data_IF_636756508655
#
_entry.id   IF_636756508655
#
_cell.length_a   1.000
_cell.length_b   1.000
_cell.length_c   1.000
_cell.angle_alpha   90.00
_cell.angle_beta   90.00
_cell.angle_gamma   90.00
#
_symmetry.space_group_name_H-M   'P 1'
#
loop_
_entity.id
_entity.type
_entity.pdbx_description
1 polymer ?
#
# COMPACT_ATOMS: atom_id res chain seq x y z
N UNK A 1 0.52 -31.86 -9.05
CA UNK A 1 0.21 -32.17 -10.23
C UNK A 1 1.31 -31.53 -11.47
N UNK A 2 1.73 -32.33 -12.31
CA UNK A 2 2.72 -31.69 -13.01
C UNK A 2 1.60 -31.27 -14.56
N UNK A 3 2.13 -30.48 -14.73
CA UNK A 3 1.63 -29.87 -16.15
C UNK A 3 1.04 -30.68 -17.40
N UNK A 4 2.02 -31.89 -17.36
CA UNK A 4 1.92 -33.10 -18.61
C UNK A 4 0.47 -34.22 -18.34
N UNK A 5 -0.05 -33.92 -16.57
CA UNK A 5 -0.84 -35.01 -16.70
C UNK A 5 -2.28 -34.51 -17.07
N UNK A 6 -2.62 -33.41 -18.03
CA UNK A 6 -4.06 -32.39 -18.38
C UNK A 6 -4.70 -33.57 -19.14
N UNK A 7 -5.80 -34.44 -18.87
CA UNK A 7 -6.00 -35.06 -19.95
C UNK A 7 -7.08 -34.15 -21.37
N UNK A 8 -6.63 -33.15 -21.18
CA UNK A 8 -7.33 -32.40 -22.56
C UNK A 8 -6.34 -32.36 -23.55
N UNK A 9 -4.90 -32.40 -22.52
CA UNK A 9 -3.54 -32.29 -23.53
C UNK A 9 -3.34 -33.44 -24.14
N UNK A 10 -3.73 -34.71 -23.82
CA UNK A 10 -3.38 -36.01 -24.43
C UNK A 10 -4.47 -35.82 -25.50
N UNK A 11 -5.48 -35.28 -26.37
CA UNK A 11 -6.67 -35.10 -27.17
C UNK A 11 -5.74 -33.96 -27.98
N UNK A 12 -5.13 -33.22 -27.72
CA UNK A 12 -4.15 -32.69 -28.92
C UNK A 12 -3.54 -33.33 -29.83
N UNK A 13 -3.17 -32.98 -31.10
CA UNK A 13 -2.07 -33.94 -32.27
C UNK A 13 -0.77 -33.50 -31.42
N UNK A 14 0.32 -34.58 -31.72
CA UNK A 14 1.39 -34.82 -31.01
C UNK A 14 2.29 -33.67 -30.92
N UNK A 15 2.25 -32.76 -32.53
CA UNK A 15 2.69 -31.79 -32.71
C UNK A 15 2.59 -30.40 -32.31
N UNK A 16 0.77 -30.41 -31.87
CA UNK A 16 0.86 -29.25 -30.64
C UNK A 16 0.95 -29.06 -29.07
N UNK A 17 1.23 -30.68 -28.94
CA UNK A 17 1.89 -30.87 -27.51
C UNK A 17 3.33 -30.82 -27.31
N UNK A 18 4.27 -31.08 -28.38
CA UNK A 18 5.12 -30.89 -28.39
C UNK A 18 5.61 -29.09 -27.99
N UNK A 19 4.63 -28.26 -28.65
CA UNK A 19 5.05 -26.74 -28.74
C UNK A 19 4.47 -26.51 -27.76
N UNK A 20 3.64 -26.46 -26.62
CA UNK A 20 2.66 -26.33 -25.56
C UNK A 20 3.85 -26.12 -24.47
N UNK A 21 4.74 -27.97 -24.41
CA UNK A 21 5.39 -28.23 -23.51
C UNK A 21 6.73 -28.00 -23.19
N UNK A 22 7.39 -26.90 -24.99
CA UNK A 22 8.40 -26.58 -25.28
C UNK A 22 9.21 -25.40 -24.45
N UNK A 23 8.65 -24.63 -23.42
CA UNK A 23 8.53 -23.46 -22.93
C UNK A 23 8.40 -22.13 -24.23
N UNK A 24 8.25 -22.14 -24.80
CA UNK A 24 8.46 -21.61 -26.45
C UNK A 24 7.71 -20.12 -25.91
N UNK A 25 8.44 -18.82 -26.50
CA UNK A 25 7.53 -17.55 -26.54
C UNK A 25 6.09 -17.64 -26.69
N UNK A 26 5.53 -16.83 -26.14
CA UNK A 26 3.74 -16.51 -26.84
C UNK A 26 3.59 -16.36 -28.37
N UNK A 27 4.38 -15.77 -28.60
CA UNK A 27 4.67 -15.29 -29.86
C UNK A 27 5.06 -16.12 -31.35
N UNK A 28 5.39 -17.39 -31.01
CA UNK A 28 5.86 -18.47 -31.80
C UNK A 28 4.50 -19.77 -31.60
N UNK A 29 4.20 -19.39 -30.25
CA UNK A 29 2.82 -20.77 -30.14
C UNK A 29 1.62 -20.06 -30.60
N UNK A 30 1.42 -18.64 -31.12
CA UNK A 30 0.18 -17.96 -31.76
C UNK A 30 0.80 -18.22 -33.42
N UNK A 31 1.62 -18.46 -33.96
CA UNK A 31 2.01 -17.80 -35.35
C UNK A 31 1.64 -19.80 -35.28
N UNK A 32 2.18 -20.66 -34.73
CA UNK A 32 2.02 -22.00 -35.12
C UNK A 32 0.19 -22.61 -34.83
N UNK A 33 -0.56 -21.75 -34.03
CA UNK A 33 -1.89 -22.28 -33.73
C UNK A 33 -2.45 -21.69 -34.95
N UNK A 34 -2.26 -20.97 -35.60
CA UNK A 34 -2.70 -19.94 -37.12
C UNK A 34 -2.67 -21.29 -38.20
N UNK A 35 -1.17 -21.71 -38.07
CA UNK A 35 -1.03 -22.69 -39.29
C UNK A 35 -1.99 -23.82 -39.36
N UNK A 36 -1.97 -24.41 -38.28
CA UNK A 36 -2.51 -25.97 -38.12
C UNK A 36 -3.98 -25.49 -37.82
N UNK A 37 -5.19 -24.36 -37.37
CA UNK A 37 -5.92 -24.31 -37.62
C UNK A 37 -6.69 -24.58 -39.16
N UNK A 38 -5.63 -23.71 -40.00
CA UNK A 38 -6.06 -23.68 -41.52
C UNK A 38 -5.60 -25.41 -42.11
N UNK A 39 -4.87 -26.03 -41.54
CA UNK A 39 -4.33 -27.11 -41.77
C UNK A 39 -5.10 -28.28 -41.54
N UNK A 40 -6.02 -28.41 -40.36
CA UNK A 40 -7.01 -29.26 -40.00
C UNK A 40 -8.15 -28.95 -40.12
N UNK A 41 -8.78 -27.57 -40.68
CA UNK A 41 -9.76 -27.95 -41.58
C UNK A 41 -9.78 -27.80 -43.04
N UNK A 42 -8.55 -28.05 -43.78
CA UNK A 42 -8.57 -28.88 -44.93
C UNK A 42 -8.46 -30.01 -45.37
N UNK A 43 -8.08 -30.85 -43.94
CA UNK A 43 -7.72 -32.29 -43.58
C UNK A 43 -9.48 -33.26 -43.11
N UNK A 44 -10.05 -32.33 -42.45
CA UNK A 44 -11.50 -33.14 -41.73
C UNK A 44 -12.45 -32.91 -42.27
N UNK A 45 -13.09 -31.49 -42.71
CA UNK A 45 -14.13 -30.91 -43.26
C UNK A 45 -15.32 -30.58 -42.02
N UNK A 46 -14.72 -31.37 -40.76
CA UNK A 46 -16.01 -31.35 -39.76
C UNK A 46 -15.48 -30.48 -38.55
N UNK A 47 -16.32 -29.51 -37.62
CA UNK A 47 -16.18 -29.14 -36.64
C UNK A 47 -16.16 -30.35 -35.19
N UNK A 48 -14.92 -30.74 -35.04
CA UNK A 48 -15.24 -32.22 -34.40
C UNK A 48 -14.17 -31.31 -32.52
N UNK A 49 -15.10 -32.33 -32.03
CA UNK A 49 -15.07 -32.00 -30.15
C UNK A 49 -13.30 -31.84 -29.66
N UNK A 50 -12.77 -31.68 -30.08
CA UNK A 50 -11.26 -32.18 -30.36
C UNK A 50 -10.34 -30.65 -30.67
N UNK A 51 -11.07 -29.77 -31.93
CA UNK A 51 -10.72 -28.63 -32.34
C UNK A 51 -11.03 -28.25 -31.05
N UNK A 52 -12.40 -27.88 -30.48
CA UNK A 52 -13.01 -27.18 -29.69
C UNK A 52 -11.68 -26.89 -27.94
N UNK A 53 -11.47 -28.20 -27.55
CA UNK A 53 -10.68 -28.68 -26.41
C UNK A 53 -9.55 -27.62 -26.55
N UNK A 54 -8.73 -28.04 -28.02
CA UNK A 54 -7.22 -27.26 -28.14
C UNK A 54 -7.14 -26.26 -28.44
N UNK A 55 -8.67 -25.31 -29.05
CA UNK A 55 -8.81 -23.79 -28.82
C UNK A 55 -8.71 -23.31 -27.31
N UNK A 56 -9.66 -23.98 -26.81
CA UNK A 56 -9.91 -23.52 -25.05
C UNK A 56 -8.15 -23.91 -24.38
N UNK A 57 -7.62 -24.73 -24.32
CA UNK A 57 -6.56 -25.32 -24.08
C UNK A 57 -5.19 -23.78 -24.06
N UNK A 58 -5.67 -23.31 -25.86
CA UNK A 58 -4.47 -22.21 -26.69
C UNK A 58 -4.84 -21.14 -26.00
N UNK A 59 -6.29 -20.73 -25.42
CA UNK A 59 -7.33 -19.51 -24.91
C UNK A 59 -6.22 -19.43 -23.45
N UNK A 60 -6.43 -20.59 -22.85
CA UNK A 60 -5.80 -20.36 -21.69
C UNK A 60 -4.41 -19.77 -21.34
N UNK A 61 -3.71 -21.03 -21.90
CA UNK A 61 -2.17 -20.86 -22.09
C UNK A 61 -1.88 -19.59 -22.81
N UNK A 62 -2.78 -19.26 -23.64
CA UNK A 62 -2.19 -17.44 -24.21
C UNK A 62 -3.01 -15.70 -23.26
N UNK A 63 -3.85 -16.36 -22.50
CA UNK A 63 -4.44 -15.36 -21.26
C UNK A 63 -3.52 -15.89 -19.93
N UNK A 64 -2.73 -16.81 -19.56
CA UNK A 64 -2.27 -16.94 -18.55
C UNK A 64 -0.77 -16.49 -18.92
N UNK A 65 -0.63 -16.24 -19.85
CA UNK A 65 0.96 -15.68 -20.78
C UNK A 65 0.81 -14.17 -20.85
N UNK A 66 -0.49 -14.02 -20.43
CA UNK A 66 -1.20 -12.49 -21.46
C UNK A 66 -1.44 -11.70 -19.09
N UNK A 67 -0.24 -11.23 -18.82
CA UNK A 67 -0.34 -10.47 -18.57
C UNK A 67 0.19 -9.32 -19.38
N UNK A 68 -0.95 -8.34 -18.94
CA UNK A 68 -0.50 -7.29 -20.66
C UNK A 68 0.43 -6.50 -20.49
N UNK A 69 1.56 -6.66 -21.49
CA UNK A 69 2.86 -5.95 -22.15
C UNK A 69 2.38 -4.91 -22.21
N UNK A 70 0.65 -4.35 -22.08
CA UNK A 70 0.67 -3.11 -22.19
C UNK A 70 0.64 -2.20 -20.23
N UNK A 71 0.90 -3.45 -19.40
CA UNK A 71 1.24 -2.84 -18.35
C UNK A 71 3.25 -3.09 -17.86
N UNK A 72 3.93 -3.45 -18.88
CA UNK A 72 5.32 -3.31 -18.85
C UNK A 72 5.79 -2.44 -19.96
N UNK A 73 4.98 -1.96 -20.56
CA UNK A 73 5.92 -0.80 -21.48
C UNK A 73 4.93 0.72 -20.75
N UNK A 74 4.15 0.59 -19.74
CA UNK A 74 4.52 1.95 -18.84
C UNK A 74 5.29 1.54 -17.56
N UNK A 75 5.70 0.66 -17.99
CA UNK A 75 7.10 0.27 -16.43
C UNK A 75 8.26 1.38 -17.25
N UNK A 76 7.99 2.06 -16.74
CA UNK A 76 9.21 3.42 -16.31
C UNK A 76 9.81 3.61 -17.55
N UNK A 77 10.19 4.92 -18.31
CA UNK A 77 11.17 5.45 -18.61
C UNK A 77 11.88 5.90 -17.74
N UNK A 78 11.85 5.19 -16.68
CA UNK A 78 12.91 5.69 -16.10
C UNK A 78 14.47 4.74 -16.56
N UNK A 79 14.49 4.74 -17.31
CA UNK A 79 16.51 4.24 -17.81
C UNK A 79 17.66 4.12 -16.30
N UNK A 80 17.33 3.03 -16.32
CA UNK A 80 18.40 2.93 -14.95
C UNK A 80 20.09 3.61 -15.68
N UNK A 81 20.15 4.40 -15.00
CA UNK A 81 21.77 5.38 -15.30
C UNK A 81 22.74 4.64 -14.82
N UNK A 82 24.25 4.22 -15.09
CA UNK A 82 24.63 3.37 -14.38
C UNK A 82 25.34 4.52 -13.40
N UNK A 83 26.29 3.76 -12.01
CA UNK A 83 26.89 4.89 -10.94
C UNK A 83 27.60 5.41 -11.90
N UNK A 84 28.19 6.66 -12.45
CA UNK A 84 29.40 7.56 -12.81
C UNK A 84 29.95 8.07 -11.95
N UNK A 85 31.50 8.15 -12.07
CA UNK A 85 32.37 9.00 -11.16
C UNK A 85 31.88 10.29 -10.92
N UNK A 86 31.60 11.17 -9.77
CA UNK A 86 31.51 12.09 -8.98
C UNK A 86 32.83 13.06 -9.27
N UNK A 87 33.34 13.77 -9.58
CA UNK A 87 34.28 15.14 -9.62
C UNK A 87 34.13 15.73 -8.70
N UNK A 88 35.54 16.11 -7.97
CA UNK A 88 35.77 16.52 -6.69
C UNK A 88 34.68 17.70 -6.21
N UNK A 89 34.09 18.73 -6.69
CA UNK A 89 33.45 19.43 -6.74
C UNK A 89 31.94 19.48 -6.74
N UNK A 90 31.83 17.96 -7.93
CA UNK A 90 30.26 18.16 -7.47
C UNK A 90 30.04 17.04 -6.77
N UNK A 91 31.15 16.37 -5.97
CA UNK A 91 31.11 15.16 -4.64
C UNK A 91 30.63 16.45 -3.51
N UNK A 92 31.91 17.61 -3.23
CA UNK A 92 31.35 18.61 -2.27
C UNK A 92 30.05 19.19 -2.15
N UNK A 93 29.46 19.40 -3.20
CA UNK A 93 27.83 19.92 -3.06
C UNK A 93 27.23 18.74 -2.86
N UNK A 94 26.74 17.67 -3.37
CA UNK A 94 26.15 16.40 -3.24
C UNK A 94 26.64 16.55 -1.75
N UNK A 95 27.16 16.27 -1.31
CA UNK A 95 27.93 15.95 0.48
C UNK A 95 26.95 17.51 1.00
N UNK A 96 27.46 18.37 0.46
CA UNK A 96 26.28 19.42 1.34
C UNK A 96 25.19 19.26 1.49
N UNK A 97 24.28 19.05 0.15
CA UNK A 97 23.08 18.97 0.33
C UNK A 97 22.49 17.78 1.11
N UNK A 98 23.89 16.45 0.86
CA UNK A 98 23.08 15.44 1.80
C UNK A 98 23.00 15.76 3.25
N UNK A 99 23.92 16.48 3.90
CA UNK A 99 24.28 16.64 5.52
C UNK A 99 23.23 17.51 5.66
N UNK A 100 22.26 18.46 4.75
CA UNK A 100 20.95 19.02 5.26
C UNK A 100 19.40 18.28 5.22
N UNK A 101 19.72 17.35 4.23
CA UNK A 101 18.58 16.49 4.10
C UNK A 101 18.56 15.40 5.03
N UNK A 102 17.07 15.06 5.51
CA UNK A 102 16.77 13.94 6.37
C UNK A 102 16.31 13.00 5.52
N UNK A 103 17.08 12.50 4.63
CA UNK A 103 17.11 11.13 3.66
C UNK A 103 16.21 11.64 2.35
N UNK A 104 15.01 12.73 2.12
CA UNK A 104 14.87 13.78 1.09
C UNK A 104 15.00 14.88 0.60
N UNK A 105 16.12 14.91 -0.39
CA UNK A 105 16.33 15.94 -0.96
C UNK A 105 15.38 16.81 -2.02
N UNK A 106 15.38 17.96 -2.00
CA UNK A 106 13.99 18.74 -2.74
C UNK A 106 15.00 19.75 -3.58
N UNK A 107 14.50 20.42 -4.78
CA UNK A 107 15.31 21.90 -4.69
C UNK A 107 14.94 22.71 -4.11
N UNK A 108 13.84 23.07 -3.25
CA UNK A 108 14.66 24.11 -2.00
C UNK A 108 15.72 24.15 -1.27
N UNK A 109 15.87 22.35 -1.03
CA UNK A 109 16.77 22.26 0.29
C UNK A 109 18.01 22.62 -0.63
N UNK A 110 18.12 22.24 -1.67
CA UNK A 110 19.43 22.29 -2.60
C UNK A 110 19.63 23.59 -3.21
N UNK A 111 18.51 24.51 -2.94
CA UNK A 111 18.94 26.33 -3.12
C UNK A 111 19.49 26.66 -1.57
N UNK A 112 18.91 26.06 -0.22
CA UNK A 112 19.97 26.28 0.70
C UNK A 112 21.25 25.94 1.68
N UNK A 113 21.10 24.70 -0.07
CA UNK A 113 22.17 23.83 0.77
C UNK A 113 23.53 25.07 0.47
N UNK A 114 23.45 25.24 -0.86
CA UNK A 114 24.27 25.41 -2.19
C UNK A 114 24.52 27.21 -2.57
N UNK A 115 23.38 27.54 -1.98
CA UNK A 115 23.32 29.02 -2.11
C UNK A 115 23.35 29.20 -3.97
N UNK A 116 22.72 28.11 -4.58
CA UNK A 116 22.52 28.74 -5.95
C UNK A 116 21.00 28.70 -6.24
N UNK A 117 20.30 29.86 -7.57
CA UNK A 117 19.46 29.58 -8.22
C UNK A 117 18.75 28.31 -8.02
N UNK A 118 16.63 28.46 -7.89
CA UNK A 118 16.09 27.35 -7.91
C UNK A 118 16.17 26.75 -9.46
N UNK A 119 16.92 27.25 -10.42
CA UNK A 119 16.72 26.52 -11.60
C UNK A 119 17.99 25.53 -11.75
N UNK A 120 18.61 26.39 -10.88
CA UNK A 120 20.26 25.42 -11.07
C UNK A 120 20.34 24.46 -10.24
N UNK A 121 19.81 24.61 -8.86
CA UNK A 121 19.26 23.38 -7.80
C UNK A 121 18.66 22.50 -8.33
N UNK A 122 17.86 22.85 -9.19
CA UNK A 122 16.89 21.72 -10.35
C UNK A 122 17.86 20.97 -11.03
N UNK A 123 18.65 21.65 -12.54
CA UNK A 123 19.57 21.29 -13.02
C UNK A 123 20.27 19.89 -12.05
N UNK A 124 20.85 20.48 -11.00
CA UNK A 124 21.98 19.50 -10.52
C UNK A 124 21.36 18.60 -9.94
N UNK A 125 20.54 18.79 -9.68
CA UNK A 125 19.50 17.28 -8.78
C UNK A 125 19.39 16.41 -10.14
N UNK A 126 18.75 17.09 -11.53
CA UNK A 126 18.81 16.25 -12.32
C UNK A 126 19.80 15.53 -12.62
N UNK A 127 20.74 16.15 -12.66
CA UNK A 127 22.14 15.29 -13.71
C UNK A 127 22.76 14.52 -12.53
N UNK A 128 22.49 14.90 -11.09
CA UNK A 128 22.75 13.90 -9.91
C UNK A 128 22.00 12.38 -10.22
N UNK A 129 20.84 12.09 -10.17
CA UNK A 129 19.81 11.95 -10.71
C UNK A 129 20.24 11.03 -12.10
N UNK A 130 20.37 11.51 -12.97
CA UNK A 130 21.00 10.42 -14.34
C UNK A 130 22.24 9.96 -14.34
N UNK A 131 23.65 10.09 -13.25
CA UNK A 131 24.66 9.86 -13.05
C UNK A 131 24.20 8.56 -11.95
N UNK A 132 23.01 8.43 -11.32
CA UNK A 132 22.77 7.50 -10.33
C UNK A 132 22.71 7.55 -9.08
N UNK A 133 23.56 8.76 -8.45
CA UNK A 133 23.67 9.54 -7.32
C UNK A 133 22.43 9.43 -6.19
N UNK A 134 21.14 9.84 -7.09
CA UNK A 134 20.39 10.26 -6.76
C UNK A 134 19.35 9.80 -7.40
N UNK A 135 18.03 9.06 -7.02
CA UNK A 135 17.04 8.33 -7.33
C UNK A 135 15.72 9.77 -7.40
N UNK A 136 15.21 9.93 -8.43
CA UNK A 136 13.67 10.66 -8.58
C UNK A 136 12.58 9.56 -8.47
N UNK A 137 11.86 10.01 -7.13
CA UNK A 137 11.02 9.36 -6.84
C UNK A 137 9.46 10.25 -6.81
N UNK A 138 9.25 11.48 -7.76
CA UNK A 138 8.45 12.03 -7.99
C UNK A 138 9.61 13.14 -8.38
N UNK A 139 8.02 14.43 -9.43
CA UNK A 139 8.87 15.26 -9.80
C UNK A 139 9.52 16.41 -8.10
N UNK A 140 10.63 16.64 -8.33
CA UNK A 140 10.76 17.51 -7.04
C UNK A 140 11.59 16.83 -5.63
N UNK A 141 11.32 15.49 -6.09
CA UNK A 141 11.28 14.94 -4.79
C UNK A 141 12.40 13.87 -5.41
N UNK A 142 13.39 13.69 -4.19
CA UNK A 142 14.81 12.71 -4.96
C UNK A 142 15.14 12.16 -3.27
N UNK A 143 15.70 10.85 -3.46
CA UNK A 143 16.26 9.99 -2.14
C UNK A 143 17.70 9.80 -3.00
N UNK A 144 18.65 9.85 -2.02
CA UNK A 144 20.26 9.29 -2.45
C UNK A 144 19.83 7.84 -2.70
N UNK A 145 20.74 7.61 -3.39
CA UNK A 145 21.18 6.05 -3.85
C UNK A 145 22.01 5.39 -2.96
N UNK A 146 22.13 4.16 -1.86
CA UNK A 146 22.91 3.91 -0.99
C UNK A 146 24.21 3.17 -2.30
N UNK A 147 25.38 3.36 -1.24
CA UNK A 147 26.79 3.26 -2.43
C UNK A 147 26.55 1.92 -2.04
N UNK A 148 25.48 0.95 -1.36
CA UNK A 148 25.63 -0.78 -1.71
C UNK A 148 25.00 -1.10 -2.52
N UNK A 149 24.21 0.01 -2.81
CA UNK A 149 23.28 -0.61 -4.13
C UNK A 149 23.95 -0.43 -5.74
N UNK A 150 23.92 -1.76 -6.20
CA UNK A 150 24.34 -2.51 -7.54
C UNK A 150 23.71 -1.49 -8.72
N UNK A 151 22.03 -0.75 -8.65
CA UNK A 151 21.10 0.09 -8.87
C UNK A 151 20.92 0.97 -8.53
N UNK A 152 20.62 2.09 -9.27
CA UNK A 152 19.81 3.30 -9.09
C UNK A 152 18.45 3.53 -8.41
N UNK A 153 17.85 2.33 -8.70
CA UNK A 153 16.15 2.13 -8.10
C UNK A 153 16.43 1.39 -7.45
N UNK A 154 16.89 1.03 -6.27
CA UNK A 154 16.93 0.27 -5.30
C UNK A 154 15.19 1.17 -4.64
N UNK A 155 14.36 0.16 -3.91
CA UNK A 155 13.65 0.90 -3.10
C UNK A 155 14.00 1.50 -1.78
N UNK A 156 14.03 3.18 -1.30
CA UNK A 156 14.49 3.84 -0.52
C UNK A 156 14.08 3.18 1.22
N UNK A 157 14.77 3.02 2.05
CA UNK A 157 14.87 2.37 2.93
C UNK A 157 13.74 2.82 3.57
N UNK A 158 13.59 4.48 3.81
CA UNK A 158 12.35 4.78 4.41
C UNK A 158 11.26 5.50 3.64
N UNK A 159 10.00 5.19 3.94
CA UNK A 159 8.92 5.96 2.99
C UNK A 159 8.27 7.16 3.86
N UNK A 160 8.06 7.19 5.08
CA UNK A 160 7.67 8.10 6.25
C UNK A 160 8.83 9.43 5.87
N UNK A 161 9.76 9.70 5.91
CA UNK A 161 10.33 11.26 5.21
C UNK A 161 9.62 11.76 3.86
N UNK A 162 10.05 10.53 2.97
CA UNK A 162 9.03 10.54 1.61
C UNK A 162 7.71 11.06 1.54
N UNK A 163 7.11 10.28 2.31
CA UNK A 163 5.61 10.96 2.55
C UNK A 163 5.36 12.14 3.27
N UNK A 164 6.44 12.58 4.49
CA UNK A 164 5.78 14.06 4.89
C UNK A 164 6.22 14.96 3.70
N UNK A 165 7.61 14.72 3.05
CA UNK A 165 7.60 15.73 1.93
C UNK A 165 6.67 15.74 1.25
N UNK A 166 6.19 14.99 0.75
CA UNK A 166 5.23 14.90 -0.56
C UNK A 166 3.74 15.10 -0.10
N UNK A 167 3.38 15.00 1.35
CA UNK A 167 2.14 15.29 1.37
C UNK A 167 1.63 16.21 2.69
N UNK A 168 2.62 16.50 2.82
CA UNK A 168 2.35 17.45 4.35
C UNK A 168 1.58 18.98 4.09
N UNK A 169 0.81 18.78 4.67
CA UNK A 169 0.67 18.60 6.01
C UNK A 169 -0.28 17.37 6.43
N UNK A 170 0.58 16.26 7.11
CA UNK A 170 0.39 14.76 6.65
C UNK A 170 0.70 13.88 7.83
N UNK A 171 0.44 13.25 8.63
CA UNK A 171 0.87 12.44 9.41
C UNK A 171 0.70 11.16 9.44
N UNK A 172 1.32 9.63 9.50
CA UNK A 172 1.19 8.11 9.22
C UNK A 172 0.46 7.64 9.92
N UNK A 173 -0.78 6.87 9.75
CA UNK A 173 -1.69 6.82 10.31
C UNK A 173 -2.09 5.30 10.17
N UNK A 174 -3.25 4.25 10.65
CA UNK A 174 -3.67 3.07 10.23
C UNK A 174 -2.81 2.03 10.63
N UNK A 175 -3.07 1.27 9.92
CA UNK A 175 -2.16 -0.32 9.75
C UNK A 175 -0.62 0.69 9.78
N UNK A 176 -0.04 1.50 9.40
CA UNK A 176 1.19 2.00 9.26
C UNK A 176 1.92 2.26 10.42
N UNK A 177 0.94 2.81 11.73
CA UNK A 177 0.85 3.57 12.69
C UNK A 177 0.84 2.31 13.68
N UNK A 178 -0.39 1.53 13.35
CA UNK A 178 -0.32 0.06 14.32
C UNK A 178 0.72 -1.27 14.37
N UNK A 179 1.52 -0.69 12.95
CA UNK A 179 2.82 -1.82 13.03
C UNK A 179 3.81 -0.62 13.70
N UNK A 180 3.92 0.58 13.53
CA UNK A 180 5.10 1.14 14.09
C UNK A 180 4.89 0.94 15.51
N UNK A 181 3.71 0.75 16.29
CA UNK A 181 3.54 1.10 18.07
C UNK A 181 3.53 -0.70 17.90
N UNK A 182 3.20 -1.99 17.46
CA UNK A 182 3.73 -3.03 17.67
C UNK A 182 1.99 -3.69 18.01
N UNK A 183 1.33 -2.59 17.29
CA UNK A 183 -0.27 -3.28 18.08
C UNK A 183 -0.58 -4.50 16.55
N UNK A 184 -0.05 -4.93 15.38
CA UNK A 184 -0.20 -5.95 14.62
C UNK A 184 1.37 -6.23 14.00
N UNK A 185 1.35 -7.57 14.10
CA UNK A 185 2.48 -8.72 13.51
C UNK A 185 2.33 -8.29 11.93
N UNK A 186 1.36 -7.73 10.99
CA UNK A 186 1.16 -7.57 9.96
C UNK A 186 2.36 -7.14 9.52
N UNK A 187 2.83 -7.06 8.32
CA UNK A 187 3.99 -6.14 7.51
C UNK A 187 3.11 -5.44 6.46
N UNK A 188 2.86 -3.96 6.51
CA UNK A 188 2.29 -3.44 5.43
C UNK A 188 2.83 -3.13 4.28
N UNK A 189 2.82 -3.40 2.59
CA UNK A 189 3.73 -2.73 1.63
C UNK A 189 3.43 -1.57 1.38
N UNK A 190 2.01 -1.16 1.38
CA UNK A 190 1.59 0.43 1.28
C UNK A 190 1.44 0.82 2.91
N UNK A 191 2.23 2.48 2.54
CA UNK A 191 1.99 3.20 3.73
C UNK A 191 0.81 3.75 3.61
N UNK A 192 0.23 4.20 4.98
CA UNK A 192 -1.05 4.85 5.15
C UNK A 192 -0.81 6.23 5.43
N UNK A 193 -1.04 7.17 5.08
CA UNK A 193 -1.35 8.99 5.62
C UNK A 193 -2.32 9.13 5.31
N UNK A 194 -2.79 9.84 6.56
CA UNK A 194 -3.69 11.42 6.29
C UNK A 194 -3.20 12.87 6.24
N UNK A 195 -3.65 13.30 5.28
CA UNK A 195 -3.14 15.00 5.04
C UNK A 195 -4.62 15.56 5.19
N UNK A 196 -4.65 17.27 4.93
CA UNK A 196 -5.07 17.97 5.31
C UNK A 196 -5.34 18.38 3.40
N UNK A 197 -4.15 18.04 2.34
CA UNK A 197 -4.15 18.32 1.26
C UNK A 197 -5.57 17.73 0.68
N UNK A 198 -5.96 18.44 -0.20
CA UNK A 198 -6.81 17.89 -1.31
C UNK A 198 -6.14 17.12 -2.37
N UNK A 199 -6.52 15.99 -2.29
CA UNK A 199 -5.36 14.48 -3.14
C UNK A 199 -6.26 14.63 -4.58
N UNK A 200 -5.43 14.37 -5.15
CA UNK A 200 -5.80 14.23 -6.98
C UNK A 200 -5.59 12.58 -6.98
N UNK A 201 -5.15 12.05 -6.17
CA UNK A 201 -5.19 10.28 -6.17
C UNK A 201 -5.07 9.60 -4.90
N UNK A 202 -5.85 8.79 -4.51
CA UNK A 202 -5.79 8.27 -3.04
C UNK A 202 -5.10 7.57 -3.08
N UNK A 203 -4.64 6.58 -4.37
CA UNK A 203 -3.67 5.71 -4.18
C UNK A 203 -2.22 5.50 -4.79
N UNK A 204 -1.63 7.01 -4.86
CA UNK A 204 0.00 7.08 -5.16
C UNK A 204 0.83 6.27 -5.09
N UNK A 205 1.53 6.02 -6.23
CA UNK A 205 2.97 5.64 -6.42
C UNK A 205 4.01 6.46 -6.45
N UNK A 206 4.93 6.22 -5.65
CA UNK A 206 6.11 7.13 -5.38
C UNK A 206 7.52 6.24 -5.97
N UNK A 207 8.21 6.23 -6.96
CA UNK A 207 9.08 5.10 -7.26
C UNK A 207 8.62 3.68 -7.09
N UNK A 208 9.35 3.01 -6.19
CA UNK A 208 8.67 1.81 -5.75
C UNK A 208 7.51 1.64 -4.37
N UNK A 209 7.70 2.68 -3.72
CA UNK A 209 6.64 2.90 -2.70
C UNK A 209 5.13 3.11 -3.45
N UNK A 210 4.17 2.40 -2.90
CA UNK A 210 2.98 2.49 -2.86
C UNK A 210 2.42 3.23 -1.21
N UNK A 211 1.10 4.48 -1.94
CA UNK A 211 1.12 5.01 -0.57
C UNK A 211 -0.81 4.66 -0.46
N UNK A 212 -1.24 5.11 0.42
CA UNK A 212 -2.97 4.84 0.27
C UNK A 212 -3.11 6.41 1.28
N UNK A 213 -3.80 7.62 0.66
CA UNK A 213 -4.02 8.72 1.28
C UNK A 213 -5.79 9.06 1.85
N UNK A 214 -5.40 9.18 2.98
CA UNK A 214 -6.78 9.78 3.29
C UNK A 214 -6.80 10.93 3.22
N UNK A 215 -8.19 12.03 3.21
CA UNK A 215 -8.44 13.49 3.37
C UNK A 215 -8.80 13.54 4.93
N UNK A 216 -8.08 14.46 5.66
CA UNK A 216 -8.94 14.64 6.93
C UNK A 216 -8.82 15.88 7.12
N UNK A 217 -9.61 16.72 7.97
CA UNK A 217 -9.64 17.66 8.72
C UNK A 217 -8.94 18.52 9.06
N UNK A 218 -8.42 19.73 9.42
CA UNK A 218 -7.33 20.14 10.35
C UNK A 218 -7.74 19.83 11.98
N UNK A 219 -8.62 19.86 12.42
CA UNK A 219 -9.59 19.89 13.73
C UNK A 219 -9.03 18.27 14.02
N UNK A 220 -8.96 17.21 13.03
CA UNK A 220 -8.05 16.04 13.21
C UNK A 220 -6.67 15.65 13.47
N UNK A 221 -5.97 17.07 13.42
CA UNK A 221 -4.72 16.96 13.78
C UNK A 221 -4.47 16.74 15.44
N UNK A 222 -4.93 15.91 15.93
CA UNK A 222 -4.68 15.48 17.50
C UNK A 222 -4.25 14.28 17.54
N UNK A 223 -3.79 13.59 18.72
CA UNK A 223 -3.46 12.56 19.11
C UNK A 223 -1.86 11.70 18.11
N UNK A 224 -1.30 13.15 18.17
CA UNK A 224 0.05 12.77 17.43
C UNK A 224 1.13 12.46 17.73
N UNK A 225 1.81 11.59 17.72
CA UNK A 225 3.76 11.65 18.22
C UNK A 225 4.29 11.77 17.12
N UNK A 226 5.52 13.19 17.79
CA UNK A 226 6.87 12.63 16.29
C UNK A 226 7.56 12.19 16.62
N UNK A 227 8.15 11.10 15.73
CA UNK A 227 9.06 9.99 15.91
C UNK A 227 10.24 10.35 14.80
N UNK A 228 11.60 9.87 15.04
CA UNK A 228 12.42 10.62 13.91
C UNK A 228 12.90 9.24 13.28
N UNK A 229 12.85 9.43 12.00
CA UNK A 229 13.18 8.70 10.97
C UNK A 229 14.27 8.93 9.90
N UNK A 230 15.25 7.89 10.82
CA UNK A 230 16.87 8.91 10.46
C UNK A 230 16.97 10.19 10.76
N UNK A 231 17.30 11.45 9.82
CA UNK A 231 16.87 12.82 9.89
C UNK A 231 15.93 13.14 9.93
N UNK A 232 14.63 12.83 10.05
CA UNK A 232 13.74 13.51 9.45
C UNK A 232 12.42 13.15 10.72
N UNK A 233 11.78 14.36 11.38
CA UNK A 233 10.80 14.32 12.46
C UNK A 233 9.82 13.77 11.45
N UNK A 234 8.95 13.07 11.75
CA UNK A 234 7.75 12.60 10.69
C UNK A 234 6.89 12.41 12.21
N UNK A 235 5.45 12.96 12.06
CA UNK A 235 4.35 13.05 12.83
C UNK A 235 3.58 11.60 12.50
N UNK A 236 3.15 10.87 13.82
CA UNK A 236 2.56 9.59 13.52
C UNK A 236 1.12 9.73 14.49
N UNK A 237 0.21 8.65 14.30
CA UNK A 237 -0.94 8.88 15.23
C UNK A 237 -0.49 7.89 16.04
N UNK A 238 -0.50 8.68 17.60
CA UNK A 238 -0.36 7.90 19.06
C UNK A 238 -1.08 6.62 18.86
N UNK A 239 -0.73 5.56 19.53
CA UNK A 239 -1.19 4.28 20.27
C UNK A 239 -3.11 4.40 19.67
N UNK A 240 -3.28 5.28 20.91
CA UNK A 240 -5.01 5.59 21.10
C UNK A 240 -5.65 5.95 19.92
N UNK A 241 -4.96 7.31 19.68
CA UNK A 241 -5.61 7.79 18.23
C UNK A 241 -5.57 6.49 16.64
N UNK A 242 -4.66 5.61 17.05
CA UNK A 242 -4.91 4.94 16.00
C UNK A 242 -5.79 4.14 16.17
N UNK A 243 -5.82 3.47 17.40
CA UNK A 243 -7.33 2.83 17.68
C UNK A 243 -8.63 3.35 17.08
N UNK A 244 -8.35 4.80 17.57
CA UNK A 244 -9.97 5.47 17.13
C UNK A 244 -10.00 5.59 15.73
N UNK A 245 -8.74 5.64 15.08
CA UNK A 245 -9.13 5.88 13.42
C UNK A 245 -9.39 4.34 13.17
N UNK A 246 -8.96 3.28 13.08
CA UNK A 246 -9.33 1.89 13.01
C UNK A 246 -10.70 2.09 13.59
N UNK A 247 -11.67 1.92 14.46
CA UNK A 247 -12.95 2.23 14.88
C UNK A 247 -13.43 3.11 14.01
N UNK A 248 -13.19 4.51 13.52
CA UNK A 248 -14.20 5.32 12.52
C UNK A 248 -14.19 4.40 10.93
N UNK A 249 -13.06 3.57 10.33
CA UNK A 249 -13.12 3.01 9.45
C UNK A 249 -12.08 1.95 9.62
N UNK A 250 -12.81 0.40 9.21
CA UNK A 250 -12.22 -0.62 9.79
C UNK A 250 -11.21 -0.64 8.01
N UNK A 251 -11.24 -0.54 7.33
CA UNK A 251 -10.11 -0.41 6.21
C UNK A 251 -9.16 -0.13 6.10
N UNK A 252 -9.00 1.52 7.52
CA UNK A 252 -7.49 1.27 7.78
C UNK A 252 -6.58 0.63 8.64
N UNK A 253 -6.92 -0.68 8.61
CA UNK A 253 -6.70 -1.56 9.68
C UNK A 253 -6.45 -2.57 8.52
N UNK A 254 -7.09 -2.66 7.73
CA UNK A 254 -7.05 -4.03 6.76
C UNK A 254 -8.32 -5.10 6.91
N UNK A 255 -8.94 -4.10 7.36
CA UNK A 255 -10.96 -5.06 7.80
C UNK A 255 -11.05 -5.13 9.33
N UNK A 256 -12.21 -5.17 9.39
CA UNK A 256 -13.33 -5.34 10.71
C UNK A 256 -11.91 -6.13 11.86
N UNK A 257 -11.55 -7.86 11.74
CA UNK A 257 -10.55 -8.63 12.18
C UNK A 257 -9.29 -8.30 12.48
N UNK A 258 -8.83 -7.68 11.76
CA UNK A 258 -7.27 -7.31 11.81
C UNK A 258 -7.62 -5.72 12.88
N UNK A 259 -8.46 -5.18 12.57
CA UNK A 259 -8.50 -3.93 13.48
C UNK A 259 -9.50 -4.30 14.71
N UNK A 260 -9.61 -5.11 14.93
CA UNK A 260 -10.34 -5.77 16.38
C UNK A 260 -9.20 -6.79 17.12
N UNK A 261 -8.29 -7.52 16.79
CA UNK A 261 -6.75 -7.77 16.77
C UNK A 261 -5.87 -6.47 17.30
N UNK A 262 -5.81 -5.89 16.45
CA UNK A 262 -4.92 -4.73 16.94
C UNK A 262 -5.47 -3.79 18.34
N UNK A 263 -6.91 -3.91 18.48
CA UNK A 263 -7.60 -2.98 19.61
C UNK A 263 -7.50 -4.06 20.62
N UNK A 264 -7.47 -5.70 20.64
CA UNK A 264 -7.17 -6.62 21.60
C UNK A 264 -5.22 -6.40 22.10
N UNK A 265 -4.41 -6.31 21.09
CA UNK A 265 -3.24 -5.88 21.10
C UNK A 265 -2.91 -4.52 22.07
N UNK A 266 -3.77 -3.64 21.47
CA UNK A 266 -3.18 -1.91 22.75
C UNK A 266 -4.38 -2.50 23.87
N UNK A 267 -5.41 -3.35 24.05
CA UNK A 267 -5.35 -3.37 25.55
C UNK A 267 -4.67 -4.41 26.08
N UNK A 268 -4.18 -5.50 26.12
CA UNK A 268 -3.02 -5.98 26.36
C UNK A 268 -1.72 -5.65 26.84
N UNK A 269 -1.22 -4.45 26.08
CA UNK A 269 0.04 -3.89 25.83
C UNK A 269 -0.03 -2.56 27.11
N UNK A 270 1.20 -3.01 27.57
CA UNK A 270 1.11 -2.37 29.34
C UNK A 270 1.71 -1.06 28.94
N UNK A 271 2.51 -0.98 27.77
CA UNK A 271 3.25 0.29 27.43
C UNK A 271 2.14 1.21 26.75
N UNK A 272 1.22 0.75 25.86
CA UNK A 272 0.35 1.56 25.02
C UNK A 272 -1.14 2.11 25.76
N UNK A 273 -1.57 0.95 26.42
CA UNK A 273 -2.39 1.03 27.06
C UNK A 273 -3.18 2.52 28.04
N UNK A 274 -4.24 3.10 27.34
CA UNK A 274 -4.42 4.13 28.10
C UNK A 274 -6.43 4.29 27.69
N UNK A 275 -7.31 3.22 28.29
CA UNK A 275 -8.50 3.09 27.80
C UNK A 275 -9.08 4.81 27.93
N UNK A 276 -8.96 5.88 28.95
CA UNK A 276 -8.96 6.86 29.20
C UNK A 276 -9.21 7.42 28.01
N UNK A 277 -7.71 8.19 27.95
CA UNK A 277 -7.57 8.61 26.21
C UNK A 277 -7.83 8.46 24.90
N UNK A 278 -8.57 6.86 25.00
CA UNK A 278 -8.80 6.25 23.45
C UNK A 278 -10.38 6.81 23.36
N UNK A 279 -10.90 6.90 24.71
CA UNK A 279 -12.24 7.58 24.73
C UNK A 279 -12.30 9.37 24.14
N UNK A 280 -11.48 9.45 25.18
CA UNK A 280 -11.60 10.94 24.92
C UNK A 280 -10.90 11.43 23.51
N UNK A 281 -10.27 10.67 23.01
CA UNK A 281 -10.06 11.06 21.46
C UNK A 281 -11.31 10.62 20.18
N UNK A 282 -11.84 9.48 21.12
CA UNK A 282 -13.28 9.34 20.39
C UNK A 282 -14.05 10.02 20.28
N UNK A 283 -14.31 10.86 21.39
CA UNK A 283 -15.06 12.00 21.64
C UNK A 283 -14.67 13.39 21.30
N UNK A 284 -13.45 13.58 21.32
CA UNK A 284 -12.39 14.67 20.50
C UNK A 284 -13.19 14.52 18.67
N UNK A 285 -12.93 13.60 18.49
CA UNK A 285 -13.43 13.16 17.01
C UNK A 285 -14.71 12.94 16.63
N UNK A 286 -16.03 12.97 17.36
CA UNK A 286 -17.14 13.33 17.14
C UNK A 286 -17.66 12.12 16.12
N UNK A 287 -17.40 10.96 15.98
CA UNK A 287 -17.42 10.19 14.67
C UNK A 287 -18.78 8.83 15.84
N UNK A 288 -19.95 9.27 15.58
CA UNK A 288 -20.85 8.03 16.10
C UNK A 288 -20.65 6.74 15.88
N UNK A 289 -19.89 6.41 14.48
CA UNK A 289 -19.95 4.81 14.21
C UNK A 289 -19.05 4.73 15.48
N UNK A 290 -17.56 5.88 15.97
CA UNK A 290 -17.00 4.95 17.09
C UNK A 290 -17.26 4.80 17.96
N UNK A 291 -18.13 5.13 19.15
CA UNK A 291 -18.85 4.72 19.78
C UNK A 291 -19.64 3.35 20.04
N UNK A 292 -20.17 3.15 18.96
CA UNK A 292 -20.96 1.86 18.53
C UNK A 292 -19.67 0.60 18.45
N UNK A 293 -18.52 0.77 17.62
CA UNK A 293 -18.04 0.04 17.55
C UNK A 293 -17.00 -0.36 18.86
N UNK A 294 -16.31 0.76 19.32
CA UNK A 294 -15.43 0.97 20.35
C UNK A 294 -16.12 0.12 21.68
N UNK A 295 -17.33 1.01 21.91
CA UNK A 295 -18.23 0.37 22.89
C UNK A 295 -18.40 -1.59 22.98
N UNK A 296 -19.16 -1.59 21.92
CA UNK A 296 -19.01 -3.02 21.69
C UNK A 296 -18.06 -3.67 21.22
N UNK A 297 -16.72 -3.53 21.45
CA UNK A 297 -15.52 -4.50 21.59
C UNK A 297 -15.39 -4.29 22.74
N UNK A 298 -15.20 -3.17 23.25
CA UNK A 298 -14.43 -2.91 24.90
C UNK A 298 -15.82 -4.20 25.53
N UNK A 299 -16.66 -3.95 25.32
CA UNK A 299 -17.82 -4.83 26.31
C UNK A 299 -17.05 -6.45 26.33
N UNK A 300 -16.98 -6.85 25.21
CA UNK A 300 -15.95 -8.09 24.85
C UNK A 300 -15.13 -8.48 25.54
N UNK A 301 -13.41 -7.23 25.30
CA UNK A 301 -12.57 -7.41 25.04
C UNK A 301 -11.75 -6.77 26.68
N UNK A 302 -12.50 -6.19 26.95
CA UNK A 302 -12.14 -5.21 28.74
C UNK A 302 -13.34 -5.11 29.82
N UNK A 303 -14.33 -6.08 29.59
CA UNK A 303 -15.83 -6.04 30.44
C UNK A 303 -15.41 -5.33 32.33
N UNK A 304 -14.16 -5.19 32.13
CA UNK A 304 -14.03 -4.40 33.73
C UNK A 304 -13.75 -2.45 32.97
N UNK A 305 -13.97 -2.61 31.88
CA UNK A 305 -13.97 -0.97 31.63
C UNK A 305 -14.75 -0.52 31.70
N UNK A 306 -15.74 -0.41 32.71
CA UNK A 306 -16.98 -0.14 33.05
C UNK A 306 -17.44 1.67 32.55
N UNK A 307 -16.99 2.23 32.35
CA UNK A 307 -16.60 4.20 32.74
C UNK A 307 -16.34 4.55 31.31
N UNK A 308 -15.26 3.48 30.55
CA UNK A 308 -15.43 3.73 29.18
C UNK A 308 -16.21 3.17 28.24
N UNK A 309 -17.25 1.67 28.86
CA UNK A 309 -17.98 1.65 28.33
C UNK A 309 -19.32 2.45 27.87
N UNK A 310 -19.35 2.97 29.35
CA UNK A 310 -20.47 3.86 30.07
C UNK A 310 -20.38 4.98 29.04
N UNK A 311 -19.59 5.81 28.93
CA UNK A 311 -19.09 6.48 28.13
C UNK A 311 -19.65 6.77 26.71
N UNK A 312 -18.90 5.29 26.00
CA UNK A 312 -19.34 5.38 24.72
C UNK A 312 -20.85 5.00 24.65
N UNK A 313 -21.68 4.29 25.71
CA UNK A 313 -23.05 4.15 25.26
C UNK A 313 -23.63 5.82 25.21
N UNK A 314 -23.20 6.27 26.48
CA UNK A 314 -23.50 7.82 26.74
C UNK A 314 -23.92 8.68 25.17
N UNK A 315 -22.61 8.44 24.62
CA UNK A 315 -22.54 8.71 23.02
C UNK A 315 -23.40 8.51 22.18
N UNK A 316 -23.77 7.63 22.14
CA UNK A 316 -24.63 6.42 20.97
C UNK A 316 -25.66 7.81 20.28
N UNK A 317 -25.15 7.93 18.87
CA UNK A 317 -26.03 8.47 18.10
C UNK A 317 -27.28 7.66 17.76
N UNK A 318 -28.14 8.65 17.33
CA UNK A 318 -29.41 8.01 16.70
C UNK A 318 -29.48 7.13 15.41
N UNK A 319 -29.68 6.39 14.61
CA UNK A 319 -29.46 5.37 13.54
C UNK A 319 -28.80 4.49 14.05
N UNK A 320 -28.42 3.39 13.22
CA UNK A 320 -27.38 2.51 13.30
C UNK A 320 -26.06 2.53 12.23
N UNK A 321 -25.44 2.12 12.74
CA UNK A 321 -23.71 1.64 12.39
C UNK A 321 -23.89 0.36 11.41
N UNK A 322 -22.66 -0.01 10.55
CA UNK A 322 -22.08 -1.04 10.34
C UNK A 322 -20.98 -1.49 11.03
N UNK A 323 -20.60 -2.46 11.89
CA UNK A 323 -19.16 -2.96 12.25
C UNK A 323 -18.05 -2.84 11.61
N UNK A 324 -18.46 -3.69 10.24
CA UNK A 324 -17.81 -3.29 8.81
C UNK A 324 -18.86 -2.80 8.08
N UNK A 325 -18.21 -1.52 7.04
CA UNK A 325 -19.01 -1.13 6.45
C UNK A 325 -18.96 -2.39 4.96
N UNK A 326 -17.74 -2.62 4.67
CA UNK A 326 -17.41 -3.43 3.42
C UNK A 326 -17.98 -4.84 3.71
N UNK A 327 -18.93 -5.25 4.37
CA UNK A 327 -19.03 -6.73 5.11
C UNK A 327 -20.90 -6.47 4.73
N UNK A 328 -21.22 -7.66 4.06
CA UNK A 328 -23.30 -7.36 4.57
C UNK A 328 -23.07 -7.77 5.60
N UNK A 329 -24.50 -7.29 6.10
CA UNK A 329 -24.68 -7.40 7.27
C UNK A 329 -25.83 -8.49 8.18
N UNK A 330 -25.70 -9.20 8.85
CA UNK A 330 -26.75 -9.91 8.88
C UNK A 330 -27.79 -9.89 10.52
N UNK A 331 -27.27 -9.62 11.63
CA UNK A 331 -27.79 -9.45 13.07
C UNK A 331 -27.36 -7.98 13.59
N UNK A 332 -28.76 -7.45 13.88
CA UNK A 332 -28.14 -6.35 15.08
C UNK A 332 -28.15 -6.01 16.07
N UNK A 333 -27.21 -5.77 16.78
CA UNK A 333 -27.47 -5.73 18.44
C UNK A 333 -28.03 -4.49 18.45
N UNK A 334 -28.99 -3.99 18.85
CA UNK A 334 -29.81 -3.05 19.57
C UNK A 334 -29.32 -2.16 20.91
N UNK A 335 -28.43 -2.58 21.25
CA UNK A 335 -27.88 -2.18 23.06
C UNK A 335 -26.79 -1.30 22.29
N UNK A 336 -25.56 -1.24 21.39
CA UNK A 336 -24.91 -0.84 20.27
C UNK A 336 -25.70 0.09 19.19
N UNK A 337 -27.18 -0.41 18.97
CA UNK A 337 -27.41 0.50 17.36
C UNK A 337 -26.33 0.04 16.18
N UNK A 338 -25.20 -1.31 16.65
CA UNK A 338 -25.06 -2.14 15.76
C UNK A 338 -25.14 -3.28 14.82
N UNK A 339 -25.02 -3.00 13.44
CA UNK A 339 -25.05 -3.96 12.74
C UNK A 339 -23.44 -5.10 12.41
N UNK A 340 -23.85 -6.58 12.97
CA UNK A 340 -22.71 -7.58 12.83
C UNK A 340 -22.64 -7.90 11.04
N UNK A 341 -21.74 -8.26 10.69
CA UNK A 341 -21.40 -9.06 9.54
C UNK A 341 -21.66 -10.59 9.60
N UNK A 342 -22.09 -11.46 8.83
CA UNK A 342 -22.51 -12.66 8.90
C UNK A 342 -21.49 -13.52 9.33
N UNK A 343 -20.99 -14.26 9.68
CA UNK A 343 -19.91 -15.53 10.56
C UNK A 343 -18.96 -14.93 11.89
N UNK A 344 -19.81 -13.32 12.00
CA UNK A 344 -18.45 -12.46 12.75
C UNK A 344 -18.77 -12.97 13.84
N UNK A 345 -17.66 -13.84 14.75
CA UNK A 345 -17.41 -14.12 15.90
C UNK A 345 -16.09 -13.38 16.41
N UNK A 346 -16.30 -12.46 17.20
CA UNK A 346 -15.25 -12.11 17.98
C UNK A 346 -13.58 -13.14 18.74
N UNK A 347 -12.73 -12.43 17.91
CA UNK A 347 -11.48 -12.68 18.19
C UNK A 347 -11.44 -13.75 19.53
#
# INVERSE_FOLDING_TARGET
MSEEDDPKLRRCPEAAQKILLSGQSPGRVRNAARGWSRAIWSATGTRGKALFDCQILLKKYTESALIPLSMEEKRSQYTIAPLSGLGKASRAQLAAVLRKSGGVVTPVLAVEALSVSRVEAAKLLSRWAAQGWLQRVRRGIYVPVPLESERADSAPEDAWPIADTAFAPCFISGWSAAEYWGLTEQVFRTVLVSTTRRLRSRKPRMGRIDFRLRTVNEKEFFGLKAVWRGRTRVQVSDPSRTIVDLMSDPSLGGGLRSSADMLQNYLASKEHRNVGQLVSYAETLGVGAVFKRLGYLLERFAPDERNAIGRCAWALTKGNAKLDPALPNKKLVTAWRLWLPEGWKVP
#
